data_IF_554816685806
#
_entry.id   IF_554816685806
#
_cell.length_a   1.000
_cell.length_b   1.000
_cell.length_c   1.000
_cell.angle_alpha   90.00
_cell.angle_beta   90.00
_cell.angle_gamma   90.00
#
_symmetry.space_group_name_H-M   'P 1'
#
loop_
_entity.id
_entity.type
_entity.pdbx_description
1 polymer ?
#
# COMPACT_ATOMS: atom_id res chain seq x y z
N UNK A 1 14.23 5.44 -4.45
CA UNK A 1 13.23 4.65 -4.03
C UNK A 1 12.49 6.10 -3.23
N UNK A 2 11.16 6.12 -3.83
CA UNK A 2 9.84 6.99 -3.12
C UNK A 2 8.62 5.95 -2.47
N UNK A 3 8.27 6.18 -1.13
CA UNK A 3 7.42 5.14 -0.09
C UNK A 3 6.45 6.73 0.56
N UNK A 4 5.29 6.11 -0.16
CA UNK A 4 4.34 7.18 0.16
C UNK A 4 2.83 7.02 0.89
N UNK A 5 3.24 6.37 2.48
CA UNK A 5 2.46 5.88 3.28
C UNK A 5 0.91 6.41 3.75
N UNK A 6 -0.15 5.89 4.03
CA UNK A 6 -1.12 6.32 4.95
C UNK A 6 -2.17 7.25 3.72
N UNK A 7 -2.12 6.87 2.52
CA UNK A 7 -3.02 7.70 1.33
C UNK A 7 -4.35 7.29 1.79
N UNK A 8 -5.20 8.25 2.45
CA UNK A 8 -6.86 8.33 2.50
C UNK A 8 -7.21 7.85 1.14
N UNK A 9 -8.07 6.92 0.92
CA UNK A 9 -8.61 6.98 -0.25
C UNK A 9 -10.69 6.85 0.36
N UNK A 10 -11.17 7.96 0.27
CA UNK A 10 -13.00 8.23 0.55
C UNK A 10 -13.35 8.28 -0.15
N UNK A 11 -14.52 7.32 0.48
CA UNK A 11 -15.57 6.87 -0.31
C UNK A 11 -17.14 7.26 0.09
N UNK A 12 -17.98 8.20 -0.16
CA UNK A 12 -19.13 8.66 -0.01
C UNK A 12 -19.76 7.12 0.67
N UNK A 13 -20.42 7.35 2.15
CA UNK A 13 -21.19 5.74 2.72
C UNK A 13 -20.22 4.78 2.80
N UNK A 14 -18.73 4.75 3.27
CA UNK A 14 -17.82 3.66 3.27
C UNK A 14 -16.70 3.87 4.30
N UNK A 15 -16.10 3.27 5.13
CA UNK A 15 -15.11 3.01 5.68
C UNK A 15 -13.79 3.24 4.43
N UNK A 16 -12.97 4.22 5.30
CA UNK A 16 -11.61 4.86 4.25
C UNK A 16 -10.89 3.37 3.94
N UNK A 17 -10.00 3.31 3.09
CA UNK A 17 -9.15 2.78 2.65
C UNK A 17 -8.05 3.38 2.63
N UNK A 18 -6.83 2.81 3.82
CA UNK A 18 -5.49 3.00 3.96
C UNK A 18 -4.93 2.18 3.02
N UNK A 19 -3.99 3.21 2.06
CA UNK A 19 -3.40 3.05 0.46
C UNK A 19 -1.77 3.27 0.80
N UNK A 20 -0.55 2.78 0.83
CA UNK A 20 0.64 3.17 0.67
C UNK A 20 0.72 2.51 -0.97
N UNK A 21 2.07 3.56 -1.12
CA UNK A 21 2.36 3.17 -2.52
C UNK A 21 4.08 2.96 -2.31
N UNK A 22 4.56 2.51 -2.84
CA UNK A 22 6.32 2.32 -3.45
C UNK A 22 6.41 2.27 -5.08
N UNK A 23 7.15 3.05 -5.49
CA UNK A 23 8.03 3.24 -6.74
C UNK A 23 9.10 3.80 -6.48
N UNK A 24 10.23 3.93 -7.81
CA UNK A 24 11.40 4.58 -8.08
C UNK A 24 10.63 5.80 -9.25
N UNK A 25 10.92 6.96 -8.56
CA UNK A 25 10.53 8.19 -9.22
C UNK A 25 11.92 8.53 -9.72
N UNK A 26 11.42 8.32 -11.48
CA UNK A 26 12.79 8.73 -12.20
C UNK A 26 11.49 8.53 -13.70
N UNK A 27 9.84 9.17 -13.05
CA UNK A 27 9.43 10.01 -14.88
C UNK A 27 9.37 8.55 -15.67
N UNK A 28 9.53 7.37 -16.09
CA UNK A 28 9.19 6.08 -16.63
C UNK A 28 7.90 5.15 -16.49
N UNK A 29 7.40 4.77 -17.14
CA UNK A 29 6.14 4.21 -16.70
C UNK A 29 6.17 2.91 -16.32
N UNK A 30 5.70 2.70 -15.64
CA UNK A 30 6.01 1.06 -14.63
C UNK A 30 4.43 0.35 -14.77
N UNK A 31 4.85 -0.93 -15.11
CA UNK A 31 3.91 -1.80 -14.72
C UNK A 31 3.08 -1.68 -13.31
N UNK A 32 2.04 -1.95 -12.80
CA UNK A 32 1.58 -1.95 -11.64
C UNK A 32 1.14 -2.98 -11.05
N UNK A 33 1.36 -3.19 -9.67
CA UNK A 33 0.96 -4.28 -8.75
C UNK A 33 0.16 -3.75 -7.83
N UNK A 34 -1.14 -4.06 -7.82
CA UNK A 34 -2.26 -4.03 -6.67
C UNK A 34 -1.99 -5.04 -5.68
N UNK A 35 -1.64 -5.24 -4.30
CA UNK A 35 -1.59 -5.49 -3.58
C UNK A 35 -2.67 -5.78 -2.61
N UNK A 36 -4.11 -6.39 -2.42
CA UNK A 36 -5.14 -6.12 -1.67
C UNK A 36 -4.49 -7.12 -0.20
N UNK A 37 -4.38 -6.54 1.06
CA UNK A 37 -4.33 -7.10 2.01
C UNK A 37 -5.44 -6.99 2.73
N UNK A 38 -5.86 -8.11 3.22
CA UNK A 38 -7.21 -8.20 3.82
C UNK A 38 -7.84 -9.48 4.56
N UNK A 39 -6.93 -10.33 4.64
CA UNK A 39 -6.87 -11.84 5.33
C UNK A 39 -6.19 -11.96 6.24
N UNK A 40 -6.27 -12.04 7.65
CA UNK A 40 -5.37 -12.66 9.09
C UNK A 40 -4.07 -12.03 9.06
N UNK A 41 -4.12 -10.65 9.08
CA UNK A 41 -3.02 -9.75 9.27
C UNK A 41 -2.90 -8.45 9.38
N UNK A 42 -1.79 -7.69 9.85
CA UNK A 42 -1.77 -6.22 9.88
C UNK A 42 -1.51 -5.37 8.89
N UNK A 43 -1.70 -4.54 8.51
CA UNK A 43 -1.16 -3.73 7.38
C UNK A 43 0.31 -3.72 7.00
N UNK A 44 0.82 -3.04 8.17
CA UNK A 44 2.17 -2.92 8.60
C UNK A 44 3.39 -3.94 9.47
N UNK A 45 2.65 -5.21 9.37
CA UNK A 45 3.15 -6.24 10.24
C UNK A 45 3.39 -7.22 9.55
N UNK A 46 4.86 -8.03 9.29
CA UNK A 46 5.26 -8.81 8.66
C UNK A 46 5.97 -8.29 7.55
N UNK A 47 5.68 -9.10 6.18
CA UNK A 47 7.18 -8.91 5.27
C UNK A 47 6.56 -7.89 4.03
N UNK A 48 5.34 -7.31 4.47
CA UNK A 48 4.30 -7.03 3.37
C UNK A 48 5.22 -5.42 2.79
N UNK A 49 5.91 -4.43 3.63
CA UNK A 49 7.07 -3.74 3.23
C UNK A 49 8.11 -3.61 2.43
N UNK A 50 9.03 -5.10 3.34
CA UNK A 50 9.71 -5.49 2.54
C UNK A 50 9.73 -6.12 0.67
N UNK A 51 8.60 -7.23 0.66
CA UNK A 51 8.23 -7.51 -0.38
C UNK A 51 7.86 -5.94 -1.46
N UNK A 52 7.18 -5.01 -0.81
CA UNK A 52 6.89 -3.74 -2.13
C UNK A 52 7.90 -3.13 -2.14
N UNK A 53 8.96 -2.79 -1.40
CA UNK A 53 10.10 -2.30 -1.51
C UNK A 53 10.96 -3.54 -2.57
N UNK A 54 11.14 -4.62 -2.81
CA UNK A 54 11.34 -5.02 -3.58
C UNK A 54 10.76 -4.93 -4.76
N UNK A 55 9.39 -5.29 -5.06
CA UNK A 55 9.13 -5.09 -6.48
C UNK A 55 8.96 -3.81 -6.84
N UNK A 56 9.31 -2.51 -5.79
CA UNK A 56 9.22 -0.94 -6.35
C UNK A 56 11.02 -1.02 -7.09
N UNK A 57 11.66 -1.58 -6.27
CA UNK A 57 13.49 -1.84 -6.74
C UNK A 57 13.82 -2.64 -8.04
N UNK A 58 12.45 -3.64 -8.66
CA UNK A 58 12.70 -4.42 -9.60
C UNK A 58 11.59 -3.41 -10.98
N UNK A 59 11.32 -2.44 -10.67
CA UNK A 59 10.98 -1.79 -11.70
C UNK A 59 9.30 -1.24 -11.59
N UNK A 60 8.62 -2.14 -10.64
CA UNK A 60 7.55 -2.30 -10.48
C UNK A 60 6.59 -0.50 -9.72
N UNK A 61 5.24 -0.49 -10.11
CA UNK A 61 4.98 0.69 -9.28
C UNK A 61 3.68 -0.48 -8.19
N UNK A 62 3.98 -0.22 -7.30
CA UNK A 62 3.39 -1.37 -6.19
C UNK A 62 2.37 -0.35 -5.10
N UNK A 63 1.28 -0.50 -5.24
CA UNK A 63 0.29 -0.20 -4.39
C UNK A 63 -0.45 -0.98 -2.89
N UNK A 64 -0.27 -0.84 -1.53
CA UNK A 64 -0.58 -1.81 -1.07
C UNK A 64 -2.10 -1.37 -0.30
N UNK A 65 -3.22 -1.88 -0.92
CA UNK A 65 -4.29 -1.28 0.06
C UNK A 65 -4.65 -1.77 1.08
N UNK A 66 -5.22 -1.56 2.41
CA UNK A 66 -5.52 -2.47 3.68
C UNK A 66 -7.18 -2.40 3.88
N UNK A 67 -7.58 -3.31 3.08
CA UNK A 67 -9.44 -3.88 2.87
C UNK A 67 -9.32 -4.30 4.41
N UNK A 68 -8.80 -4.70 4.93
CA UNK A 68 -9.17 -5.44 6.43
C UNK A 68 -9.09 -4.67 7.32
N UNK A 69 -8.55 -3.43 7.12
CA UNK A 69 -8.99 -2.05 8.20
C UNK A 69 -8.25 -2.30 9.30
N UNK A 70 -6.90 -3.70 9.20
CA UNK A 70 -6.45 -3.58 10.62
C UNK A 70 -5.31 -2.98 9.99
N UNK A 71 -4.14 -2.71 11.30
CA UNK A 71 -2.76 -2.67 11.65
C UNK A 71 -2.39 -1.81 10.30
N UNK A 72 -2.93 -0.33 10.34
CA UNK A 72 -2.13 0.80 9.70
C UNK A 72 -3.15 1.73 10.06
N UNK A 73 -2.64 2.93 9.53
CA UNK A 73 -4.25 4.10 10.39
C UNK A 73 -5.20 4.53 9.40
N UNK A 74 -6.48 4.87 9.81
CA UNK A 74 -7.19 5.65 10.05
C UNK A 74 -8.00 5.79 11.63
N UNK A 75 -6.76 6.27 12.15
CA UNK A 75 -6.69 6.22 13.65
C UNK A 75 -5.82 5.25 14.48
N UNK A 76 -5.36 4.32 13.67
CA UNK A 76 -5.11 3.06 14.05
C UNK A 76 -5.92 1.84 13.12
N UNK A 77 -7.15 2.15 12.63
CA UNK A 77 -8.61 1.84 11.88
C UNK A 77 -9.56 1.34 13.27
#
# INVERSE_FOLDING_TARGET
>A
MTITKHIILEEKHKKPIVTDVFYTNNNTPKPVIIFCHGYKGFKDWGAWDLMAEAFASAGYFFIKFNFSHNGGTVEQL
#
